data_IF_327592964430
#
_entry.id   IF_327592964430
#
_cell.length_a   1.000
_cell.length_b   1.000
_cell.length_c   1.000
_cell.angle_alpha   90.00
_cell.angle_beta   90.00
_cell.angle_gamma   90.00
#
_symmetry.space_group_name_H-M   'P 1'
#
loop_
_entity.id
_entity.type
_entity.pdbx_description
1 polymer ?
#
# COMPACT_ATOMS: atom_id res chain seq x y z
N UNK A 1 -5.69 -46.85 40.70
CA UNK A 1 -6.48 -48.04 40.01
C UNK A 1 -6.56 -48.18 38.50
N UNK A 2 -5.69 -49.52 37.80
CA UNK A 2 -5.70 -49.61 36.36
C UNK A 2 -6.97 -49.49 35.71
N UNK A 3 -7.08 -49.53 34.62
CA UNK A 3 -7.72 -50.01 33.93
C UNK A 3 -7.16 -49.45 31.87
N UNK A 4 -6.31 -50.43 31.47
CA UNK A 4 -5.96 -50.47 29.98
C UNK A 4 -7.15 -51.71 28.83
N UNK A 5 -6.25 -51.32 28.15
CA UNK A 5 -7.42 -52.35 26.81
C UNK A 5 -8.04 -51.83 25.65
N UNK A 6 -7.60 -51.03 24.35
CA UNK A 6 -6.63 -52.08 23.50
C UNK A 6 -8.09 -52.99 22.36
N UNK A 7 -7.91 -52.61 21.08
CA UNK A 7 -8.15 -53.12 20.05
C UNK A 7 -8.62 -52.34 19.07
N UNK A 8 -8.46 -52.09 17.36
CA UNK A 8 -7.69 -52.87 16.65
C UNK A 8 -8.27 -53.77 16.02
N UNK A 9 -8.52 -53.60 14.86
CA UNK A 9 -8.76 -54.74 13.24
C UNK A 9 -9.05 -53.49 12.24
N UNK A 10 -8.30 -52.70 11.64
CA UNK A 10 -8.09 -53.82 9.72
C UNK A 10 -8.98 -54.57 9.07
N UNK A 11 -9.18 -54.49 8.02
CA UNK A 11 -9.66 -54.85 6.88
C UNK A 11 -9.41 -54.21 5.61
N UNK A 12 -8.82 -55.12 4.99
CA UNK A 12 -7.89 -55.16 3.40
C UNK A 12 -8.96 -55.69 2.74
N UNK A 13 -9.11 -55.31 1.32
CA UNK A 13 -10.01 -55.90 0.34
C UNK A 13 -9.49 -56.03 -0.99
N UNK A 14 -8.03 -56.72 -1.34
CA UNK A 14 -7.19 -57.26 -2.14
C UNK A 14 -8.85 -57.77 -3.10
N UNK A 15 -9.20 -57.03 -4.58
CA UNK A 15 -9.82 -58.03 -5.56
C UNK A 15 -8.97 -57.80 -6.31
N UNK A 16 -8.12 -58.72 -6.81
CA UNK A 16 -7.28 -58.64 -8.21
C UNK A 16 -8.02 -59.74 -9.53
N UNK A 17 -7.80 -58.88 -10.29
CA UNK A 17 -8.37 -59.36 -11.32
C UNK A 17 -7.29 -59.85 -12.53
N UNK A 18 -7.18 -60.86 -12.82
CA UNK A 18 -6.20 -62.03 -13.42
C UNK A 18 -6.87 -60.95 -15.16
N UNK A 19 -6.26 -61.50 -16.20
CA UNK A 19 -6.04 -62.10 -17.24
C UNK A 19 -4.85 -61.36 -18.25
N UNK A 20 -4.22 -62.54 -18.30
CA UNK A 20 -2.91 -62.48 -19.33
C UNK A 20 -4.27 -62.89 -20.76
N UNK A 21 -3.99 -62.11 -22.29
CA UNK A 21 -4.27 -62.54 -23.63
C UNK A 21 -3.35 -62.01 -24.02
N UNK A 22 -2.56 -62.19 -25.02
CA UNK A 22 -1.92 -62.66 -26.01
C UNK A 22 -1.43 -61.56 -26.84
N UNK A 23 -0.16 -61.07 -27.45
CA UNK A 23 0.69 -60.54 -28.64
C UNK A 23 -0.46 -60.53 -29.77
N UNK A 24 -0.96 -59.16 -29.93
CA UNK A 24 -1.19 -58.93 -31.85
C UNK A 24 -0.61 -57.59 -31.52
N UNK A 25 1.24 -57.44 -32.42
CA UNK A 25 1.59 -56.31 -32.95
C UNK A 25 0.62 -55.36 -33.50
N UNK A 26 0.40 -54.04 -33.11
CA UNK A 26 -0.27 -52.89 -33.63
C UNK A 26 1.10 -52.02 -33.46
N UNK A 27 1.44 -51.23 -34.45
CA UNK A 27 2.30 -50.35 -34.62
C UNK A 27 1.91 -48.78 -33.41
N UNK A 28 3.26 -48.75 -32.95
CA UNK A 28 3.23 -47.77 -31.96
C UNK A 28 2.41 -46.62 -32.68
N UNK A 29 1.50 -46.16 -31.33
CA UNK A 29 1.08 -44.37 -31.64
C UNK A 29 2.29 -43.86 -31.71
N UNK A 30 1.96 -42.54 -32.46
CA UNK A 30 2.86 -41.72 -32.91
C UNK A 30 2.99 -40.48 -31.15
N UNK A 31 4.51 -40.67 -30.61
CA UNK A 31 4.92 -39.70 -29.22
C UNK A 31 3.74 -38.23 -29.10
N UNK A 32 3.27 -39.10 -27.79
CA UNK A 32 2.13 -38.04 -27.93
C UNK A 32 3.57 -37.05 -27.25
N UNK A 33 3.45 -35.90 -28.36
CA UNK A 33 3.62 -34.50 -28.06
C UNK A 33 3.80 -34.02 -26.85
N UNK A 34 4.68 -34.06 -25.66
CA UNK A 34 4.75 -33.66 -24.41
C UNK A 34 4.12 -31.96 -24.90
N UNK A 35 3.22 -31.23 -24.65
CA UNK A 35 2.70 -30.35 -24.94
C UNK A 35 3.61 -29.21 -24.04
N UNK A 36 4.64 -29.35 -24.31
CA UNK A 36 6.05 -28.15 -23.75
C UNK A 36 4.60 -26.91 -22.97
N UNK A 37 4.88 -27.00 -21.61
CA UNK A 37 4.11 -25.98 -21.30
C UNK A 37 4.46 -24.63 -21.29
N UNK A 38 3.20 -24.11 -22.43
CA UNK A 38 3.49 -22.82 -22.74
C UNK A 38 3.34 -22.11 -21.66
N UNK A 39 3.96 -20.92 -21.46
CA UNK A 39 4.09 -20.13 -19.97
C UNK A 39 3.16 -19.50 -19.94
N UNK A 40 1.72 -19.52 -19.10
CA UNK A 40 0.83 -18.68 -19.04
C UNK A 40 1.20 -17.54 -19.33
N UNK A 41 0.95 -16.66 -20.17
CA UNK A 41 0.66 -15.21 -19.96
C UNK A 41 1.02 -14.68 -19.29
N UNK A 42 2.02 -14.44 -18.17
CA UNK A 42 1.64 -13.04 -17.59
C UNK A 42 1.48 -12.02 -18.09
N UNK A 43 0.33 -12.08 -17.78
CA UNK A 43 -0.11 -10.67 -18.57
C UNK A 43 1.13 -9.65 -17.17
N UNK A 44 1.74 -8.96 -18.66
CA UNK A 44 2.87 -7.89 -18.10
C UNK A 44 1.57 -6.71 -18.12
N UNK A 45 0.87 -6.69 -16.80
CA UNK A 45 0.08 -5.90 -16.23
C UNK A 45 1.21 -4.22 -16.87
N UNK A 46 1.14 -3.84 -17.84
CA UNK A 46 1.63 -2.42 -18.20
C UNK A 46 1.34 -1.46 -17.64
N UNK A 47 2.00 -0.93 -16.78
CA UNK A 47 1.79 -0.14 -15.86
C UNK A 47 1.42 1.24 -16.72
N UNK A 48 0.28 2.26 -16.43
CA UNK A 48 -0.22 3.37 -16.89
C UNK A 48 1.47 3.83 -16.93
N UNK A 49 1.89 4.74 -18.23
CA UNK A 49 2.97 5.38 -18.54
C UNK A 49 2.82 6.53 -18.14
N UNK A 50 2.90 6.94 -16.80
CA UNK A 50 2.85 8.16 -15.81
C UNK A 50 3.70 9.00 -16.20
N UNK A 51 4.10 9.47 -17.02
CA UNK A 51 4.91 10.98 -17.38
C UNK A 51 5.36 11.89 -16.58
N UNK A 52 3.89 11.77 -15.67
CA UNK A 52 3.94 12.86 -14.69
C UNK A 52 3.01 12.53 -13.49
N UNK A 53 3.19 12.59 -11.96
CA UNK A 53 2.28 12.62 -11.38
C UNK A 53 2.15 14.11 -10.75
N UNK A 54 1.01 15.02 -11.44
CA UNK A 54 0.26 16.16 -10.54
C UNK A 54 1.19 16.35 -8.78
N UNK A 55 1.53 17.40 -8.46
CA UNK A 55 1.62 17.57 -7.11
C UNK A 55 0.36 17.89 -6.23
N UNK A 56 0.29 17.90 -4.72
CA UNK A 56 -0.85 18.28 -4.26
C UNK A 56 -1.13 19.81 -4.31
N UNK A 57 -2.06 20.08 -3.83
CA UNK A 57 -1.89 21.80 -4.54
C UNK A 57 -1.93 22.13 -2.60
N UNK A 58 -1.34 23.18 -2.59
CA UNK A 58 -1.19 23.32 -0.90
C UNK A 58 -1.47 24.65 -0.64
N UNK A 59 -2.24 25.42 0.19
CA UNK A 59 -3.15 26.61 0.48
C UNK A 59 -2.85 26.65 2.83
N UNK A 60 -3.01 28.26 2.50
CA UNK A 60 -3.01 28.58 4.11
C UNK A 60 -4.21 29.46 4.04
N UNK A 61 -5.34 28.56 4.45
CA UNK A 61 -6.12 30.20 4.53
C UNK A 61 -6.45 30.37 6.07
N UNK A 62 -6.26 31.75 5.51
CA UNK A 62 -5.90 32.99 7.03
C UNK A 62 -6.51 32.85 7.84
N UNK A 63 -6.98 33.46 8.78
CA UNK A 63 -8.44 33.77 9.49
C UNK A 63 -9.17 35.35 9.38
N UNK A 64 -8.53 35.64 8.91
CA UNK A 64 -8.79 36.86 7.73
C UNK A 64 -9.53 36.99 6.24
N UNK A 65 -9.55 35.59 6.02
CA UNK A 65 -10.33 35.51 4.98
C UNK A 65 -9.35 35.42 3.29
N UNK A 66 -8.22 35.63 3.92
CA UNK A 66 -6.82 36.07 3.08
C UNK A 66 -6.22 34.21 2.58
N UNK A 67 -5.29 34.33 2.13
CA UNK A 67 -5.05 32.91 1.86
C UNK A 67 -3.32 33.24 0.61
N UNK A 68 -2.48 32.33 1.28
CA UNK A 68 -1.20 32.15 0.28
C UNK A 68 -0.97 30.62 -0.13
N UNK A 69 -0.67 30.94 -1.43
CA UNK A 69 -0.20 29.21 -1.69
C UNK A 69 1.32 28.86 -1.31
N UNK A 70 1.28 27.77 -1.15
CA UNK A 70 2.72 27.31 -0.84
C UNK A 70 3.04 27.30 0.00
N UNK A 71 3.11 26.80 1.65
CA UNK A 71 3.94 26.42 2.64
C UNK A 71 5.07 25.20 2.44
N UNK A 72 5.76 25.50 3.17
CA UNK A 72 7.00 24.51 3.75
C UNK A 72 6.40 23.06 3.70
N UNK A 73 6.62 22.63 2.99
CA UNK A 73 6.13 21.11 2.67
C UNK A 73 6.95 20.24 1.75
N UNK A 74 7.10 18.67 1.46
CA UNK A 74 8.21 17.96 0.49
C UNK A 74 7.06 16.81 0.28
N UNK A 75 6.95 16.77 -0.79
CA UNK A 75 6.60 15.43 -1.81
C UNK A 75 7.95 14.57 -2.07
N UNK A 76 7.20 13.27 -1.67
CA UNK A 76 7.95 12.82 -1.74
C UNK A 76 7.31 11.10 -2.34
N UNK A 77 8.16 10.74 -3.25
CA UNK A 77 7.91 9.29 -4.31
C UNK A 77 8.50 8.08 -3.68
N UNK A 78 7.44 7.04 -3.23
CA UNK A 78 8.13 6.14 -2.10
C UNK A 78 8.63 4.66 -3.00
N UNK A 79 7.71 4.29 -3.66
CA UNK A 79 7.43 3.07 -4.43
C UNK A 79 7.00 2.80 -5.73
N UNK A 80 6.49 2.67 -6.73
CA UNK A 80 5.82 1.82 -7.56
C UNK A 80 5.99 0.68 -7.63
N UNK A 81 4.89 -0.22 -8.01
CA UNK A 81 5.09 -1.74 -8.77
C UNK A 81 5.57 -2.57 -8.24
N UNK A 82 6.15 -2.30 -7.02
CA UNK A 82 6.74 -3.63 -5.69
C UNK A 82 7.22 -2.55 -4.58
N UNK A 83 5.88 -2.67 -3.89
CA UNK A 83 5.97 -1.79 -2.68
C UNK A 83 6.19 -3.13 -1.67
N UNK A 84 7.22 -2.82 -0.83
CA UNK A 84 7.65 -3.60 0.64
C UNK A 84 6.24 -3.21 1.36
N UNK A 85 5.83 -4.15 2.46
CA UNK A 85 4.82 -3.54 3.35
C UNK A 85 5.14 -2.83 4.27
N UNK A 86 6.67 -2.42 4.29
CA UNK A 86 7.35 -1.44 5.54
C UNK A 86 6.99 -0.54 6.04
N UNK A 87 6.46 0.17 7.03
CA UNK A 87 5.89 1.39 7.40
C UNK A 87 6.62 2.34 6.98
N UNK A 88 5.86 3.52 6.67
CA UNK A 88 6.66 4.71 5.80
C UNK A 88 7.00 5.43 7.04
N UNK A 89 8.61 5.33 6.68
CA UNK A 89 9.25 6.42 7.62
C UNK A 89 9.80 7.84 7.51
N UNK A 90 8.74 8.24 8.06
CA UNK A 90 8.53 9.62 8.13
C UNK A 90 10.13 10.38 8.06
N UNK A 91 10.68 10.53 6.58
CA UNK A 91 12.06 11.07 6.41
C UNK A 91 11.98 12.30 6.00
N UNK A 92 12.50 13.18 6.00
CA UNK A 92 12.65 14.55 5.29
C UNK A 92 11.94 15.58 5.22
N UNK A 93 11.41 16.18 6.49
CA UNK A 93 10.62 17.21 6.92
C UNK A 93 11.51 18.70 6.22
N UNK A 94 10.77 19.67 5.63
CA UNK A 94 11.33 20.57 5.51
C UNK A 94 11.08 21.55 6.08
N UNK A 95 11.67 23.09 6.75
CA UNK A 95 11.70 23.96 7.63
C UNK A 95 9.86 24.00 7.74
N UNK A 96 9.49 23.90 9.54
CA UNK A 96 8.42 23.91 10.06
C UNK A 96 7.78 25.22 9.62
N UNK A 97 6.41 25.43 9.58
CA UNK A 97 5.57 26.92 9.61
C UNK A 97 5.96 26.90 10.71
N UNK A 98 5.74 28.16 10.92
CA UNK A 98 6.19 29.12 12.16
C UNK A 98 4.43 29.37 12.77
N UNK A 99 4.62 29.31 14.41
CA UNK A 99 3.64 29.75 15.23
C UNK A 99 2.54 30.66 14.81
N UNK A 100 3.28 31.79 14.32
CA UNK A 100 2.51 32.92 14.19
C UNK A 100 1.48 32.60 12.99
N UNK A 101 1.14 31.47 12.24
CA UNK A 101 0.11 31.09 11.82
C UNK A 101 -1.12 30.61 12.95
N UNK A 102 -0.94 30.75 14.00
CA UNK A 102 -1.97 30.35 14.93
C UNK A 102 -3.41 30.40 14.66
N UNK A 103 -4.20 29.64 14.41
CA UNK A 103 -5.32 29.25 14.36
C UNK A 103 -5.74 29.34 12.31
N UNK A 104 -5.21 29.87 12.07
CA UNK A 104 -4.89 29.58 10.47
C UNK A 104 -5.10 27.98 9.71
N UNK A 105 -5.81 27.66 8.45
CA UNK A 105 -6.16 26.54 8.58
C UNK A 105 -5.30 26.25 7.39
N UNK A 106 -4.26 25.07 7.29
CA UNK A 106 -3.81 24.49 6.53
C UNK A 106 -4.31 23.41 5.47
N UNK A 107 -4.27 23.61 4.37
CA UNK A 107 -4.99 22.77 3.45
C UNK A 107 -4.14 22.12 2.60
N UNK A 108 -4.40 21.02 2.26
CA UNK A 108 -3.78 20.10 1.08
C UNK A 108 -4.86 19.49 -0.34
N UNK A 109 -4.89 19.66 -1.09
CA UNK A 109 -5.59 19.39 -2.31
C UNK A 109 -4.68 18.67 -3.04
N UNK A 110 -5.45 17.15 -3.14
CA UNK A 110 -4.39 15.58 -3.86
C UNK A 110 -5.53 15.30 -5.25
N UNK A 111 -6.43 16.31 -5.12
CA UNK A 111 -7.66 15.90 -6.48
C UNK A 111 -7.10 15.86 -7.75
N UNK A 112 -5.70 16.98 -7.86
CA UNK A 112 -5.31 16.61 -9.24
C UNK A 112 -4.16 15.23 -9.33
N UNK A 113 -4.03 14.27 -8.33
CA UNK A 113 -3.41 13.31 -8.37
C UNK A 113 -4.02 12.10 -9.63
N UNK A 114 -3.12 11.80 -10.26
CA UNK A 114 -3.38 10.89 -11.51
C UNK A 114 -2.22 9.63 -11.09
N UNK A 115 -3.10 8.04 -11.06
CA UNK A 115 -4.50 8.15 -10.26
C UNK A 115 -4.41 8.62 -9.15
N UNK A 116 -5.92 8.86 -8.55
CA UNK A 116 -6.64 9.21 -7.74
C UNK A 116 -5.97 8.01 -6.56
N UNK A 117 -5.11 7.98 -5.30
CA UNK A 117 -4.87 7.09 -4.08
C UNK A 117 -6.32 6.36 -3.71
N UNK A 118 -5.88 5.11 -3.75
CA UNK A 118 -7.07 4.21 -3.01
C UNK A 118 -7.45 4.30 -1.44
N UNK A 119 -6.27 4.68 -0.61
CA UNK A 119 -6.02 4.95 0.36
C UNK A 119 -5.01 6.19 1.27
N UNK A 120 -5.76 6.76 1.87
CA UNK A 120 -4.99 8.10 2.65
C UNK A 120 -4.99 7.97 4.17
N UNK A 121 -3.64 8.39 4.96
CA UNK A 121 -3.34 8.69 6.06
C UNK A 121 -2.85 9.49 6.53
N UNK A 122 -3.35 10.40 7.60
CA UNK A 122 -2.25 10.93 8.08
C UNK A 122 -1.49 10.95 9.17
N UNK A 123 -0.02 10.68 9.24
CA UNK A 123 0.81 10.52 9.74
C UNK A 123 1.38 11.58 10.93
N UNK A 124 1.45 11.15 11.97
CA UNK A 124 2.12 12.39 12.99
C UNK A 124 3.24 11.52 13.80
N UNK A 125 4.39 12.72 13.96
CA UNK A 125 5.66 12.55 14.87
C UNK A 125 5.81 13.75 15.54
N UNK A 126 6.65 13.54 17.02
CA UNK A 126 6.88 14.55 17.36
C UNK A 126 8.32 15.68 17.01
N UNK A 127 7.94 16.91 16.96
CA UNK A 127 9.40 17.55 16.47
C UNK A 127 10.33 17.08 16.83
N UNK A 128 10.87 16.83 18.30
CA UNK A 128 12.08 16.21 18.79
C UNK A 128 12.28 14.86 17.99
N UNK A 129 11.28 14.10 17.75
CA UNK A 129 11.37 12.83 17.05
C UNK A 129 10.42 12.52 15.84
N UNK A 130 11.54 12.54 14.48
CA UNK A 130 10.20 12.97 13.51
C UNK A 130 10.19 11.02 12.89
N UNK A 131 11.49 10.32 13.31
CA UNK A 131 10.95 8.97 12.97
C UNK A 131 10.00 8.07 13.78
N UNK A 132 9.76 8.27 14.87
CA UNK A 132 8.26 7.99 15.87
C UNK A 132 7.20 8.02 15.49
N UNK A 133 6.28 7.19 14.61
CA UNK A 133 5.27 8.10 14.25
C UNK A 133 4.14 7.82 15.55
N UNK A 134 2.99 8.89 16.13
CA UNK A 134 2.76 8.91 17.19
C UNK A 134 1.36 8.77 16.84
N UNK A 135 0.93 8.56 15.68
CA UNK A 135 -0.37 8.67 15.44
C UNK A 135 -0.22 8.44 13.77
N UNK A 136 -2.19 7.50 13.53
CA UNK A 136 -2.08 7.11 11.67
C UNK A 136 -3.19 7.45 11.79
N UNK A 137 -3.96 8.11 11.32
CA UNK A 137 -5.51 8.83 10.95
C UNK A 137 -6.23 8.34 9.84
N UNK A 138 -6.69 7.42 9.59
CA UNK A 138 -7.32 6.95 7.93
C UNK A 138 -8.19 8.50 7.35
N UNK A 139 -7.78 8.95 6.77
CA UNK A 139 -8.55 10.36 5.73
C UNK A 139 -9.23 9.78 4.54
N UNK A 140 -10.64 11.08 4.73
CA UNK A 140 -11.24 10.51 3.30
C UNK A 140 -10.45 10.55 2.11
N UNK A 141 -10.66 9.82 1.12
CA UNK A 141 -9.73 10.01 0.06
C UNK A 141 -10.97 10.87 -1.07
N UNK A 142 -11.55 11.55 -0.64
CA UNK A 142 -12.33 13.19 -1.36
C UNK A 142 -11.69 13.83 -1.32
N UNK A 143 -10.06 13.75 -1.40
CA UNK A 143 -8.99 15.05 -2.28
C UNK A 143 -8.62 15.95 -1.54
N UNK A 144 -9.73 16.18 -0.32
CA UNK A 144 -8.79 17.57 0.90
C UNK A 144 -8.55 17.12 1.82
N UNK A 145 -7.62 17.64 2.59
CA UNK A 145 -7.51 17.77 3.94
C UNK A 145 -7.28 18.76 4.55
N UNK A 146 -7.66 19.21 5.68
CA UNK A 146 -7.59 20.43 6.68
C UNK A 146 -7.27 20.48 7.64
N UNK A 147 -6.26 21.32 8.33
CA UNK A 147 -5.70 20.43 9.36
C UNK A 147 -5.73 22.56 10.23
N UNK A 148 -6.30 22.83 11.19
CA UNK A 148 -6.23 23.89 12.06
C UNK A 148 -4.72 24.10 12.63
N UNK A 149 -4.32 25.41 12.94
CA UNK A 149 -3.18 25.45 13.56
C UNK A 149 -3.53 25.82 14.77
N UNK A 150 -3.33 24.67 15.87
CA UNK A 150 -3.76 25.00 17.22
C UNK A 150 -2.31 24.70 18.05
N UNK A 151 -2.53 24.63 19.41
CA UNK A 151 -1.66 24.64 20.57
C UNK A 151 -1.55 22.99 20.20
N UNK A 152 -2.46 21.85 20.02
CA UNK A 152 -2.07 20.63 19.40
C UNK A 152 -1.86 20.45 18.69
N UNK A 153 -1.59 21.18 17.52
CA UNK A 153 -0.45 20.63 15.87
C UNK A 153 0.33 21.44 16.06
N UNK A 154 0.78 22.26 17.00
CA UNK A 154 2.33 22.68 17.24
C UNK A 154 3.44 21.76 17.87
N UNK A 155 4.70 21.95 17.28
CA UNK A 155 5.50 21.47 17.93
C UNK A 155 5.26 19.68 17.22
N UNK A 156 4.48 19.51 15.95
CA UNK A 156 4.56 18.28 15.45
C UNK A 156 4.83 17.78 14.19
N UNK A 157 5.27 17.11 13.59
CA UNK A 157 5.36 17.15 11.92
C UNK A 157 4.75 15.75 11.29
N UNK A 158 4.04 16.46 10.59
CA UNK A 158 2.75 15.43 9.60
C UNK A 158 3.34 14.76 8.22
N UNK A 159 2.49 13.95 7.60
CA UNK A 159 2.94 13.25 6.82
C UNK A 159 1.19 12.88 5.98
N UNK A 160 1.18 13.43 4.89
CA UNK A 160 -0.15 13.00 4.20
C UNK A 160 0.38 11.57 3.32
N UNK A 161 0.40 10.50 4.11
CA UNK A 161 0.41 9.02 3.19
C UNK A 161 -0.34 8.55 2.27
N UNK A 162 -0.02 8.65 0.90
CA UNK A 162 -0.93 8.12 -0.38
C UNK A 162 -0.67 6.90 -0.60
N UNK A 163 -1.43 6.02 -0.38
CA UNK A 163 -1.22 4.07 -1.51
C UNK A 163 -2.02 3.97 -2.17
N UNK A 164 -1.82 3.43 -3.40
CA UNK A 164 -2.42 2.64 -4.33
C UNK A 164 -2.08 1.05 -4.19
N UNK A 165 -3.95 0.87 -4.06
CA UNK A 165 -3.44 -0.97 -4.00
C UNK A 165 -4.62 -1.19 -5.19
N UNK A 166 -4.13 -2.44 -5.62
CA UNK A 166 -4.70 -3.10 -6.68
C UNK A 166 -4.74 -4.54 -5.88
N UNK A 167 -6.24 -4.43 -5.72
CA UNK A 167 -6.86 -5.22 -4.87
C UNK A 167 -6.02 -5.41 -3.17
N UNK A 168 -5.62 -6.26 -3.24
CA UNK A 168 -4.64 -6.69 -1.77
C UNK A 168 -3.17 -5.95 -1.85
N UNK A 169 -2.98 -5.85 -3.11
CA UNK A 169 -1.36 -5.71 -3.21
C UNK A 169 -1.02 -3.75 -3.42
N UNK A 170 -0.24 -3.53 -2.40
CA UNK A 170 0.12 -2.06 -2.63
C UNK A 170 1.25 -1.55 -3.86
N UNK A 171 0.68 -1.42 -4.41
CA UNK A 171 1.34 -0.96 -6.15
C UNK A 171 1.88 0.52 -6.07
N UNK A 172 1.69 1.52 -5.26
CA UNK A 172 2.20 2.64 -4.78
C UNK A 172 2.33 3.04 -3.67
N UNK A 173 3.24 4.47 -3.21
CA UNK A 173 3.23 4.94 -2.09
C UNK A 173 4.01 6.51 -2.32
N UNK A 174 2.92 7.31 -1.44
CA UNK A 174 4.12 8.46 -1.89
C UNK A 174 3.54 9.22 -0.50
N UNK A 175 4.43 9.76 -0.21
CA UNK A 175 3.95 10.99 1.03
C UNK A 175 4.10 12.69 1.16
N UNK A 176 3.19 13.39 1.37
CA UNK A 176 3.68 14.72 1.49
C UNK A 176 3.92 15.19 2.94
N UNK A 177 4.97 15.73 3.39
CA UNK A 177 5.32 15.99 4.79
C UNK A 177 5.59 17.59 4.43
N UNK A 178 4.89 17.64 6.04
CA UNK A 178 5.23 19.32 6.38
C UNK A 178 5.38 19.09 8.40
N UNK A 179 5.76 20.46 8.64
CA UNK A 179 6.04 20.66 10.23
C UNK A 179 5.34 22.02 10.73
N UNK A 180 5.28 22.06 12.10
CA UNK A 180 4.57 22.92 12.49
C UNK A 180 5.24 23.14 13.95
N UNK A 181 5.95 24.30 13.80
CA UNK A 181 6.66 24.92 15.27
C UNK A 181 6.43 26.09 16.35
#
# INVERSE_FOLDING_TARGET
MKKWIVALFVGILLIGCSNEEESVSKPPPPPLEEKKDQPVPQEIYSLPDFGTTALPVQKVLKKDGTSFSHFPSMYVALCWNNCESNPSVMKNYPSPLDKDNYGDTLQVDWRALEPQPTEVYLLKSKSSDRETIVSREKQDVSGVFQLVITDDTIENNYALEFSWKDHDQLIGRSQFNFGIQ
#
